data_IF_144123537508
#
_entry.id   IF_144123537508
#
_cell.length_a   1.000
_cell.length_b   1.000
_cell.length_c   1.000
_cell.angle_alpha   90.00
_cell.angle_beta   90.00
_cell.angle_gamma   90.00
#
_symmetry.space_group_name_H-M   'P 1'
#
loop_
_entity.id
_entity.type
_entity.pdbx_description
1 polymer ?
#
# COMPACT_ATOMS: atom_id res chain seq x y z
N UNK A 1 0.78 -11.96 -17.37
CA UNK A 1 0.60 -10.54 -16.12
C UNK A 1 -1.30 -10.50 -16.10
N UNK A 2 -0.90 -10.32 -14.45
CA UNK A 2 -2.46 -10.68 -13.61
C UNK A 2 -3.56 -9.79 -14.24
N UNK A 3 -5.09 -9.86 -14.26
CA UNK A 3 -5.79 -9.32 -14.57
C UNK A 3 -6.37 -8.74 -13.27
N UNK A 4 -5.68 -8.65 -12.22
CA UNK A 4 -6.45 -7.66 -10.87
C UNK A 4 -5.78 -6.25 -10.77
N UNK A 5 -5.34 -5.99 -11.58
CA UNK A 5 -4.66 -4.32 -11.70
C UNK A 5 -5.66 -3.42 -12.35
N UNK A 6 -6.22 -2.99 -11.96
CA UNK A 6 -7.25 -1.44 -12.90
C UNK A 6 -6.12 -0.27 -12.56
N UNK A 7 -5.14 -0.07 -13.54
CA UNK A 7 -3.92 0.81 -13.80
C UNK A 7 -3.15 0.68 -12.45
N UNK A 8 -2.24 0.19 -11.72
CA UNK A 8 -1.85 -0.17 -11.17
C UNK A 8 -2.38 -0.31 -9.54
N UNK A 9 -3.85 -0.14 -9.53
CA UNK A 9 -4.40 -0.07 -8.42
C UNK A 9 -4.74 -1.41 -8.11
N UNK A 10 -5.43 -1.50 -6.75
CA UNK A 10 -5.74 -2.88 -6.42
C UNK A 10 -6.10 -2.59 -4.61
N UNK A 11 -7.50 -3.31 -4.64
CA UNK A 11 -8.03 -3.43 -3.07
C UNK A 11 -7.14 -3.65 -1.84
N UNK A 12 -7.57 -2.87 -1.43
CA UNK A 12 -6.12 -3.24 0.15
C UNK A 12 -5.70 -4.45 0.26
N UNK A 13 -7.28 -5.59 0.63
CA UNK A 13 -6.83 -6.69 1.10
C UNK A 13 -6.28 -7.45 -0.12
N UNK A 14 -6.41 -7.34 -1.26
CA UNK A 14 -5.50 -8.18 -2.57
C UNK A 14 -3.84 -7.40 -2.86
N UNK A 15 -3.90 -6.31 -1.97
CA UNK A 15 -2.64 -5.71 -1.81
C UNK A 15 -1.78 -6.77 -0.64
N UNK A 16 -2.55 -6.83 0.77
CA UNK A 16 -1.98 -7.72 1.90
C UNK A 16 -1.80 -9.30 1.11
N UNK A 17 -2.78 -9.76 0.53
CA UNK A 17 -2.53 -10.80 0.06
C UNK A 17 -1.06 -11.44 -1.33
N UNK A 18 -1.00 -10.27 -2.19
CA UNK A 18 0.13 -10.28 -3.06
C UNK A 18 1.67 -10.05 -2.01
N UNK A 19 1.49 -8.89 -0.99
CA UNK A 19 2.64 -9.05 -0.65
C UNK A 19 3.31 -9.53 0.84
N UNK A 20 2.00 -10.60 1.31
CA UNK A 20 2.32 -11.22 2.92
C UNK A 20 1.87 -10.10 3.92
N UNK A 21 1.89 -8.59 3.17
CA UNK A 21 1.52 -7.63 4.57
C UNK A 21 0.19 -7.95 5.44
N UNK A 22 0.52 -7.72 6.78
CA UNK A 22 -0.29 -7.50 7.30
C UNK A 22 -1.54 -6.39 7.26
N UNK A 23 -3.02 -6.66 7.22
CA UNK A 23 -3.81 -5.67 7.09
C UNK A 23 -3.80 -4.32 8.00
N UNK A 24 -3.66 -5.15 9.49
CA UNK A 24 -3.11 -3.99 10.60
C UNK A 24 -1.76 -3.06 10.54
N UNK A 25 -0.81 -3.54 9.73
CA UNK A 25 0.47 -2.84 9.25
C UNK A 25 0.14 -1.68 7.92
N UNK A 26 -0.70 -2.31 6.77
CA UNK A 26 -1.15 -1.45 6.17
C UNK A 26 -2.10 -0.18 7.02
N UNK A 27 -2.95 -0.51 7.55
CA UNK A 27 -3.88 0.89 8.57
C UNK A 27 -2.80 1.27 9.33
N UNK A 28 -1.91 0.90 9.98
CA UNK A 28 -0.98 1.92 10.52
C UNK A 28 -0.27 2.80 10.05
N UNK A 29 0.08 2.63 8.43
CA UNK A 29 0.66 3.66 7.47
C UNK A 29 -0.54 3.98 7.06
N UNK A 30 -1.30 4.22 6.69
CA UNK A 30 -2.82 4.95 6.25
C UNK A 30 -2.66 6.52 7.63
N UNK A 31 -2.68 5.30 8.57
CA UNK A 31 -3.14 6.17 9.42
C UNK A 31 -2.35 7.09 10.56
N UNK A 32 -0.84 7.23 10.18
CA UNK A 32 0.17 7.57 10.94
C UNK A 32 1.08 8.54 10.10
N UNK A 33 1.20 10.18 10.39
CA UNK A 33 1.58 10.94 10.32
C UNK A 33 2.80 11.12 9.45
N UNK A 34 3.75 10.23 10.20
CA UNK A 34 5.32 9.75 9.68
C UNK A 34 5.18 8.97 8.25
N UNK A 35 4.05 8.43 7.30
CA UNK A 35 4.10 8.00 5.92
C UNK A 35 2.76 8.97 5.52
N UNK A 36 3.47 10.27 4.84
CA UNK A 36 2.95 11.17 4.10
C UNK A 36 2.37 10.16 2.75
N UNK A 37 3.10 9.47 1.93
CA UNK A 37 2.51 8.76 1.05
C UNK A 37 1.54 7.71 1.28
N UNK A 38 1.36 7.26 2.31
CA UNK A 38 0.43 6.31 2.61
C UNK A 38 -1.20 6.69 3.09
N UNK A 39 -1.20 8.04 3.79
CA UNK A 39 -2.26 8.97 3.91
C UNK A 39 -3.48 8.98 2.43
N UNK A 40 -4.78 8.76 3.25
CA UNK A 40 -5.83 8.97 2.19
C UNK A 40 -5.66 10.35 1.30
N UNK A 41 -5.24 9.96 -0.08
CA UNK A 41 -5.11 11.28 -0.83
C UNK A 41 -3.61 11.38 -1.41
N UNK A 42 -2.39 10.74 -0.41
CA UNK A 42 -1.46 10.73 -0.72
C UNK A 42 -1.31 9.57 -2.30
N UNK A 43 0.12 9.28 -3.00
CA UNK A 43 -0.05 8.65 -4.02
C UNK A 43 -0.37 6.95 -3.59
N UNK A 44 -0.07 6.54 -2.60
CA UNK A 44 0.43 5.53 -2.58
C UNK A 44 -1.49 4.71 -2.15
N UNK A 45 -2.29 5.80 -1.64
CA UNK A 45 -3.25 5.21 -0.87
C UNK A 45 -4.44 6.14 -1.17
N UNK A 46 -5.78 5.65 -1.83
CA UNK A 46 -7.20 6.28 -2.08
C UNK A 46 -8.34 5.26 -1.02
N UNK A 47 -9.07 6.40 -0.98
CA UNK A 47 -10.28 5.87 -0.11
C UNK A 47 -11.79 5.91 -1.21
N UNK A 48 -11.87 5.18 -1.50
CA UNK A 48 -13.07 4.64 -2.56
C UNK A 48 -14.39 4.39 -1.74
N UNK A 49 -15.43 4.55 -2.07
CA UNK A 49 -16.98 4.17 -1.53
C UNK A 49 -16.77 2.41 -1.40
N UNK A 50 -16.10 1.55 -1.73
CA UNK A 50 -16.22 0.33 -1.38
C UNK A 50 -14.69 0.30 -0.90
N UNK A 51 -14.01 1.14 -0.41
CA UNK A 51 -12.73 0.44 0.77
C UNK A 51 -11.78 1.46 0.11
N UNK A 52 -10.47 0.61 0.61
CA UNK A 52 -9.37 1.51 0.70
C UNK A 52 -8.70 0.76 -0.42
N UNK A 53 -7.91 1.80 -1.34
CA UNK A 53 -7.12 1.16 -2.89
C UNK A 53 -5.98 1.44 -2.57
N UNK A 54 -4.86 0.78 -3.04
CA UNK A 54 -3.52 1.05 -2.88
C UNK A 54 -2.71 1.10 -4.48
N UNK A 55 -2.24 1.70 -4.83
CA UNK A 55 -1.71 1.33 -5.56
C UNK A 55 0.14 1.09 -5.36
N UNK A 56 -0.01 -0.85 -6.39
CA UNK A 56 0.71 -1.60 -5.89
C UNK A 56 2.29 -1.08 -6.69
N UNK A 57 2.44 -0.02 -7.62
CA UNK A 57 3.97 -0.11 -8.34
C UNK A 57 4.76 1.36 -7.42
N UNK A 58 3.86 1.66 -6.65
CA UNK A 58 4.10 3.04 -6.01
C UNK A 58 4.29 2.84 -4.48
N UNK A 59 3.60 1.68 -3.65
CA UNK A 59 3.82 0.60 -2.91
C UNK A 59 5.23 0.18 -2.73
N UNK A 60 5.11 -0.65 -3.84
CA UNK A 60 6.68 -1.41 -3.60
C UNK A 60 7.76 -0.56 -4.47
N UNK A 61 7.88 0.55 -4.72
CA UNK A 61 9.11 1.56 -5.24
C UNK A 61 9.32 2.00 -3.22
N UNK A 62 8.03 2.59 -3.32
CA UNK A 62 8.23 2.84 -1.31
C UNK A 62 8.92 2.33 -1.06
N UNK A 63 8.62 0.86 -0.88
CA UNK A 63 9.26 -0.77 -0.18
C UNK A 63 10.81 -0.52 -0.19
N UNK A 64 11.50 -0.21 -1.55
CA UNK A 64 12.61 -0.10 -2.05
C UNK A 64 13.40 0.64 -1.53
N UNK A 65 12.86 1.82 -1.39
CA UNK A 65 13.05 3.47 -1.23
C UNK A 65 13.38 3.05 0.70
N UNK A 66 12.93 2.49 1.31
CA UNK A 66 13.26 2.64 2.85
C UNK A 66 14.29 1.96 3.03
N UNK A 67 15.19 2.47 4.39
CA UNK A 67 16.55 1.57 4.28
C UNK A 67 16.62 0.20 4.99
N UNK A 68 17.69 -0.77 4.98
CA UNK A 68 17.63 -2.20 4.73
C UNK A 68 17.22 -2.42 6.37
N UNK A 69 17.52 -2.04 7.87
CA UNK A 69 16.60 -2.15 8.60
C UNK A 69 15.06 -2.32 8.58
N UNK A 70 14.19 -1.71 7.64
CA UNK A 70 12.76 -1.64 7.09
C UNK A 70 12.37 -3.18 6.53
N UNK A 71 13.67 -3.77 5.86
CA UNK A 71 13.12 -4.74 5.20
C UNK A 71 13.71 -6.61 5.70
N UNK A 72 13.82 -6.50 6.99
CA UNK A 72 13.70 -7.48 7.56
C UNK A 72 12.58 -7.65 8.70
N UNK A 73 12.24 -7.02 8.93
CA UNK A 73 10.72 -7.18 9.74
C UNK A 73 9.36 -8.05 9.09
#
# INVERSE_FOLDING_TARGET
MNNYLYHGWVKKAKYCQLTGESEDGVLQRINNAKYPDWRIGGKIVKLLPNGYWVNYEEAQEWVNRQPPSYKVA
#
